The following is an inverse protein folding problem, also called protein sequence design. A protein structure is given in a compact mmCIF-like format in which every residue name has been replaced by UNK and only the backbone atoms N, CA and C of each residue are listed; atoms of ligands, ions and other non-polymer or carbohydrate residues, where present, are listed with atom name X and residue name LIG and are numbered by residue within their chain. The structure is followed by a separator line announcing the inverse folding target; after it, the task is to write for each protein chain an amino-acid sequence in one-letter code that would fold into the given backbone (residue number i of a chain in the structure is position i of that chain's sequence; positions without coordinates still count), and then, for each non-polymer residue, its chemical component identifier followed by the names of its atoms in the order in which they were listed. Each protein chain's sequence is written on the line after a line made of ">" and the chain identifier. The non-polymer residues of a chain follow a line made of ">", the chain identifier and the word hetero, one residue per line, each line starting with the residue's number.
data_IF_313981733573
#
_entry.id   IF_313981733573
#
_cell.length_a   1.000
_cell.length_b   1.000
_cell.length_c   1.000
_cell.angle_alpha   90.00
_cell.angle_beta   90.00
_cell.angle_gamma   90.00
#
_symmetry.space_group_name_H-M   'P 1'
#
loop_
_entity.id
_entity.type
_entity.pdbx_description
1 polymer ?
#
# COMPACT_ATOMS: atom_id res chain seq x y z
N UNK A 1 -50.34 36.17 3.44
CA UNK A 1 -49.27 35.82 4.08
C UNK A 1 -48.47 34.14 3.73
N UNK A 2 -47.83 34.24 2.31
CA UNK A 2 -47.38 33.13 1.82
C UNK A 2 -46.35 32.32 2.02
N UNK A 3 -46.31 31.77 2.84
CA UNK A 3 -45.22 30.79 2.76
C UNK A 3 -44.06 30.36 2.18
N UNK A 4 -43.34 30.64 1.52
CA UNK A 4 -42.45 29.43 0.79
C UNK A 4 -41.44 28.56 1.59
N UNK A 5 -41.49 27.54 0.89
CA UNK A 5 -41.39 26.07 1.70
C UNK A 5 -39.80 25.85 0.62
N UNK A 6 -38.95 26.04 1.45
CA UNK A 6 -37.50 25.94 0.42
C UNK A 6 -36.72 24.39 1.04
N UNK A 7 -37.17 23.67 -0.27
CA UNK A 7 -36.94 22.36 -0.90
C UNK A 7 -35.46 22.25 -0.87
N UNK A 8 -34.49 22.57 0.18
CA UNK A 8 -33.13 21.85 0.11
C UNK A 8 -32.90 20.59 -0.65
N UNK A 9 -32.30 20.84 -2.03
CA UNK A 9 -31.65 19.34 -2.93
C UNK A 9 -30.40 19.16 -2.40
N UNK A 10 -30.54 17.86 -1.53
CA UNK A 10 -29.57 17.29 -0.94
C UNK A 10 -28.67 16.89 -2.27
N UNK A 11 -28.28 17.51 -2.96
CA UNK A 11 -27.38 16.65 -3.92
C UNK A 11 -26.30 15.31 -2.97
N UNK A 12 -26.58 14.54 -3.33
CA UNK A 12 -26.23 13.29 -2.77
C UNK A 12 -24.67 12.99 -3.83
N UNK A 13 -23.44 13.31 -3.53
CA UNK A 13 -21.77 13.27 -3.80
C UNK A 13 -21.93 11.64 -3.61
N UNK A 14 -22.30 11.02 -4.84
CA UNK A 14 -21.82 9.55 -5.01
C UNK A 14 -20.37 9.87 -4.48
N UNK A 15 -19.85 9.39 -3.87
CA UNK A 15 -18.48 9.12 -3.81
C UNK A 15 -17.86 7.67 -5.06
N UNK A 16 -17.14 8.57 -5.80
CA UNK A 16 -16.25 7.07 -6.70
C UNK A 16 -15.46 6.52 -6.07
N UNK A 17 -16.04 5.54 -5.11
CA UNK A 17 -14.69 4.16 -4.74
C UNK A 17 -15.63 3.16 -5.03
N UNK A 18 -15.71 2.93 -6.16
CA UNK A 18 -15.22 1.22 -6.97
C UNK A 18 -14.43 0.73 -5.56
N UNK A 19 -15.02 -0.12 -4.35
CA UNK A 19 -14.13 -0.91 -3.69
C UNK A 19 -13.41 -1.65 -4.58
N UNK A 20 -11.65 -1.37 -4.60
CA UNK A 20 -10.82 -2.34 -5.38
C UNK A 20 -10.59 -3.29 -4.12
N UNK A 21 -10.63 -4.58 -4.56
CA UNK A 21 -10.27 -5.53 -4.13
C UNK A 21 -8.70 -5.57 -3.60
N UNK A 22 -8.36 -5.91 -1.97
CA UNK A 22 -7.24 -6.07 -1.62
C UNK A 22 -6.13 -6.14 -2.08
N UNK A 23 -6.77 -7.69 -2.80
CA UNK A 23 -5.20 -8.32 -3.51
C UNK A 23 -4.58 -7.76 -4.41
N UNK A 24 -5.88 -6.48 -5.41
CA UNK A 24 -5.08 -5.81 -6.47
C UNK A 24 -4.17 -4.65 -5.82
N UNK A 25 -4.87 -3.89 -4.77
CA UNK A 25 -3.90 -2.85 -4.06
C UNK A 25 -2.41 -3.40 -3.66
N UNK A 26 -2.52 -5.13 -2.73
CA UNK A 26 -1.36 -5.32 -3.03
C UNK A 26 -0.72 -5.48 -3.40
N UNK A 27 -1.11 -6.06 -5.12
CA UNK A 27 0.10 -6.26 -6.56
C UNK A 27 0.02 -5.09 -6.85
N UNK A 28 -0.56 -3.92 -6.63
CA UNK A 28 0.16 -2.89 -6.87
C UNK A 28 0.73 -2.24 -6.66
N UNK A 29 1.35 -2.28 -5.34
CA UNK A 29 2.07 -1.78 -4.30
C UNK A 29 3.53 -2.23 -3.90
N UNK A 30 3.20 -4.12 -4.42
CA UNK A 30 4.46 -4.31 -4.76
C UNK A 30 5.19 -4.34 -5.87
N UNK A 31 4.31 -4.44 -7.23
CA UNK A 31 5.01 -4.27 -8.91
C UNK A 31 5.19 -2.73 -9.01
N UNK A 32 3.95 -1.75 -8.79
CA UNK A 32 3.78 -0.72 -9.75
C UNK A 32 4.60 0.40 -8.87
N UNK A 33 4.80 0.51 -7.42
CA UNK A 33 5.13 1.39 -6.01
C UNK A 33 6.49 1.13 -6.82
N UNK A 34 7.50 0.43 -7.08
CA UNK A 34 9.15 0.29 -7.43
C UNK A 34 9.37 1.56 -8.52
N UNK A 35 8.33 1.63 -9.55
CA UNK A 35 8.57 2.94 -9.91
C UNK A 35 7.77 4.47 -10.07
N UNK A 36 6.92 4.02 -9.40
CA UNK A 36 5.49 5.53 -9.14
C UNK A 36 5.88 5.89 -7.80
N UNK A 37 6.47 5.59 -7.21
CA UNK A 37 6.76 5.74 -5.39
C UNK A 37 7.27 7.54 -6.06
N UNK A 38 6.72 8.13 -4.48
CA UNK A 38 7.00 9.28 -4.37
C UNK A 38 6.27 10.72 -5.78
N UNK A 39 6.14 9.81 -6.92
CA UNK A 39 5.77 11.24 -7.90
C UNK A 39 4.47 11.33 -7.57
N UNK A 40 4.38 12.32 -6.35
CA UNK A 40 3.14 13.30 -6.39
C UNK A 40 2.79 14.69 -7.28
N UNK A 41 3.52 14.19 -8.10
CA UNK A 41 3.23 15.30 -9.43
C UNK A 41 1.76 15.70 -10.31
N UNK A 42 1.11 15.90 -9.93
CA UNK A 42 -0.22 16.21 -10.08
C UNK A 42 -0.19 16.56 -11.84
N UNK A 43 1.31 16.27 -12.37
CA UNK A 43 1.65 16.44 -13.95
C UNK A 43 1.25 15.43 -14.74
N UNK A 44 0.73 14.66 -14.86
CA UNK A 44 -0.05 13.51 -15.68
C UNK A 44 -1.01 13.53 -15.44
N UNK A 45 -1.68 13.84 -17.04
CA UNK A 45 -2.80 14.40 -17.05
C UNK A 45 -3.78 13.04 -17.19
N UNK A 46 -4.65 12.70 -16.45
CA UNK A 46 -5.56 11.63 -16.58
C UNK A 46 -6.88 11.72 -17.16
N UNK A 47 -6.29 12.82 -18.20
CA UNK A 47 -7.66 12.95 -19.24
C UNK A 47 -7.76 11.95 -20.29
N UNK A 48 -6.36 10.93 -20.15
CA UNK A 48 -6.43 9.57 -20.76
C UNK A 48 -7.42 8.76 -19.96
N UNK A 49 -7.66 8.11 -21.08
CA UNK A 49 -8.44 6.97 -19.74
C UNK A 49 -7.86 5.50 -20.02
N UNK A 50 -8.08 4.18 -19.12
CA UNK A 50 -7.01 3.14 -18.68
C UNK A 50 -6.77 2.46 -19.96
N UNK A 51 -7.37 2.52 -20.79
CA UNK A 51 -6.46 2.04 -22.68
C UNK A 51 -4.98 2.75 -23.01
N UNK A 52 -4.82 3.83 -22.14
CA UNK A 52 -3.75 4.36 -22.62
C UNK A 52 -2.44 3.89 -22.04
N UNK A 53 -2.63 3.33 -20.86
CA UNK A 53 -1.71 2.54 -19.62
C UNK A 53 -1.96 0.97 -20.14
N UNK A 54 -3.04 0.79 -20.76
CA UNK A 54 -3.05 -1.03 -21.07
C UNK A 54 -1.54 -1.29 -21.11
N UNK A 55 -1.10 -1.21 -22.73
CA UNK A 55 0.23 -1.68 -22.68
C UNK A 55 1.28 -1.49 -21.70
N UNK A 56 1.54 -0.49 -21.14
CA UNK A 56 2.84 -0.54 -19.94
C UNK A 56 2.09 -1.98 -18.86
N UNK A 57 0.80 -1.38 -18.52
CA UNK A 57 0.34 -2.07 -17.27
C UNK A 57 0.53 -4.00 -17.98
N UNK A 58 0.08 -4.61 -18.65
CA UNK A 58 0.43 -5.75 -19.17
C UNK A 58 2.47 -6.41 -19.51
N UNK A 59 3.05 -4.99 -19.84
CA UNK A 59 4.13 -5.62 -19.92
C UNK A 59 4.70 -6.23 -18.50
N UNK A 60 4.08 -5.67 -17.33
CA UNK A 60 4.82 -5.70 -16.18
C UNK A 60 3.85 -6.62 -15.07
N UNK A 61 2.44 -6.79 -15.55
CA UNK A 61 1.71 -7.99 -14.93
C UNK A 61 1.45 -8.82 -15.92
N UNK A 62 2.29 -9.14 -17.17
CA UNK A 62 1.52 -10.25 -18.33
C UNK A 62 0.03 -10.23 -18.53
N UNK A 63 -0.61 -11.87 -18.34
CA UNK A 63 -2.22 -11.45 -18.72
C UNK A 63 -3.30 -10.50 -18.01
N UNK A 64 -2.86 -9.99 -17.40
CA UNK A 64 -3.86 -8.72 -16.64
C UNK A 64 -5.16 -8.51 -17.79
N UNK A 65 -6.28 -8.53 -16.95
CA UNK A 65 -7.54 -8.49 -17.49
C UNK A 65 -8.16 -7.35 -17.39
N UNK A 66 -8.71 -6.92 -18.74
CA UNK A 66 -9.48 -5.52 -18.23
C UNK A 66 -9.54 -4.73 -17.23
N UNK A 67 -10.13 -5.44 -16.45
CA UNK A 67 -10.81 -5.44 -15.09
C UNK A 67 -9.89 -4.70 -14.33
N UNK A 68 -8.38 -5.50 -14.34
CA UNK A 68 -7.45 -5.10 -13.51
C UNK A 68 -6.96 -4.32 -14.40
N UNK A 69 -6.69 -4.09 -15.49
CA UNK A 69 -6.39 -2.65 -16.21
C UNK A 69 -6.86 -1.60 -15.21
N UNK A 70 -7.94 -1.34 -15.41
CA UNK A 70 -8.91 -0.40 -14.87
C UNK A 70 -8.71 0.19 -13.39
N UNK A 71 -8.51 -1.45 -12.64
CA UNK A 71 -8.39 -1.00 -11.51
C UNK A 71 -6.74 -0.25 -10.69
N UNK A 72 -6.30 -1.16 -11.92
CA UNK A 72 -4.78 -0.51 -11.61
C UNK A 72 -4.25 1.11 -12.40
N UNK A 73 -4.67 1.51 -13.02
CA UNK A 73 -4.93 3.30 -13.57
C UNK A 73 -5.94 4.00 -12.56
N UNK A 74 -6.72 3.11 -11.57
CA UNK A 74 -7.31 3.92 -10.83
C UNK A 74 -6.56 4.02 -9.52
N UNK A 75 -6.04 2.70 -9.28
CA UNK A 75 -5.11 3.21 -8.38
C UNK A 75 -3.71 4.38 -8.33
N UNK A 76 -3.27 3.95 -9.55
CA UNK A 76 -2.23 4.84 -9.58
C UNK A 76 -2.93 6.39 -10.06
N UNK A 77 -4.15 6.52 -10.60
CA UNK A 77 -4.50 7.76 -10.44
C UNK A 77 -4.62 8.08 -9.24
N UNK A 78 -5.46 7.70 -8.20
CA UNK A 78 -5.34 7.78 -6.84
C UNK A 78 -4.44 8.33 -6.12
N UNK A 79 -3.36 7.59 -6.05
CA UNK A 79 -1.81 7.41 -5.67
C UNK A 79 -1.19 9.05 -6.21
N UNK A 80 -1.36 9.18 -7.33
CA UNK A 80 -0.83 10.89 -7.99
C UNK A 80 -1.99 11.69 -7.60
N UNK A 81 -2.76 11.71 -7.64
CA UNK A 81 -4.15 12.79 -6.85
C UNK A 81 -4.30 13.41 -5.79
N UNK A 82 -3.83 11.84 -5.22
CA UNK A 82 -3.84 12.59 -3.48
C UNK A 82 -2.77 12.69 -2.77
N UNK A 83 -1.62 11.91 -3.58
CA UNK A 83 0.01 12.11 -2.89
C UNK A 83 -0.38 11.20 -1.70
N UNK A 84 -0.93 9.61 -1.75
CA UNK A 84 -1.21 9.15 -0.36
C UNK A 84 -1.14 7.72 -0.86
N UNK A 85 -0.85 6.45 -0.30
CA UNK A 85 -1.43 5.30 -0.22
C UNK A 85 -3.19 4.81 -0.59
N UNK A 86 -3.32 3.91 -1.35
CA UNK A 86 -4.38 3.85 -0.99
C UNK A 86 -5.38 3.02 -0.05
N UNK A 87 -6.78 3.70 0.78
CA UNK A 87 -7.42 3.38 1.83
C UNK A 87 -7.31 2.09 2.05
N UNK A 88 -6.46 1.27 2.84
CA UNK A 88 -7.26 -0.04 3.11
C UNK A 88 -8.04 -0.17 4.49
N UNK A 89 -9.00 -0.77 4.54
CA UNK A 89 -9.37 -0.97 5.48
C UNK A 89 -9.21 -2.48 6.57
N UNK A 90 -7.68 -2.32 7.00
CA UNK A 90 -6.75 -3.30 7.26
C UNK A 90 -7.13 -2.93 9.15
N UNK A 91 -7.57 -4.39 9.29
CA UNK A 91 -7.75 -4.74 10.99
C UNK A 91 -5.92 -4.97 11.42
N UNK A 92 -5.62 -4.14 12.17
CA UNK A 92 -4.00 -3.72 12.85
C UNK A 92 -4.26 -4.98 13.98
N UNK A 93 -3.50 -5.96 13.93
CA UNK A 93 -3.43 -7.15 15.18
C UNK A 93 -3.02 -6.26 16.62
N UNK A 94 -4.37 -6.86 17.61
CA UNK A 94 -3.82 -6.28 18.32
C UNK A 94 -3.16 -6.28 19.25
N UNK A 95 -2.01 -7.12 19.13
CA UNK A 95 -0.88 -7.54 19.62
C UNK A 95 0.66 -7.31 19.07
N UNK A 96 0.17 -6.54 17.37
CA UNK A 96 1.28 -5.90 16.66
C UNK A 96 1.97 -7.22 15.77
N UNK A 97 1.09 -8.09 15.70
CA UNK A 97 2.17 -9.21 15.13
C UNK A 97 1.23 -9.83 13.99
N UNK A 98 1.54 -10.07 12.49
CA UNK A 98 0.96 -10.64 11.65
C UNK A 98 1.64 -11.92 11.26
N UNK A 99 1.19 -12.74 11.20
CA UNK A 99 1.45 -14.00 10.96
C UNK A 99 0.64 -15.35 10.36
N UNK A 100 0.62 -16.02 9.75
CA UNK A 100 -0.17 -17.05 8.93
C UNK A 100 -1.13 -16.61 8.40
N UNK A 101 -2.03 -16.65 8.62
CA UNK A 101 -3.38 -16.30 7.57
C UNK A 101 -3.40 -14.58 7.88
N UNK A 102 -3.27 -13.93 8.71
CA UNK A 102 -2.94 -12.62 8.62
C UNK A 102 -1.92 -11.87 7.55
N UNK A 103 -0.56 -12.28 7.22
CA UNK A 103 0.10 -11.97 6.74
C UNK A 103 -0.29 -13.07 4.31
N UNK A 104 -0.91 -13.46 4.57
CA UNK A 104 -1.47 -14.43 3.20
C UNK A 104 -2.07 -13.19 2.83
N UNK A 105 -2.87 -12.34 3.90
CA UNK A 105 -3.92 -11.76 2.66
C UNK A 105 -2.88 -10.03 2.40
N UNK A 106 -2.09 -9.65 2.33
CA UNK A 106 -0.76 -9.22 2.31
C UNK A 106 0.09 -9.14 1.68
N UNK A 107 0.34 -10.82 1.14
CA UNK A 107 1.29 -11.12 0.20
C UNK A 107 -0.08 -11.68 -1.40
N UNK A 108 1.58 -10.78 -2.15
CA UNK A 108 1.55 -10.69 -3.35
C UNK A 108 1.75 -12.39 -4.17
N UNK A 109 0.85 -13.29 -4.70
CA UNK A 109 1.36 -14.97 -5.06
C UNK A 109 2.08 -15.04 -6.68
N UNK A 110 2.30 -13.79 -7.17
CA UNK A 110 2.23 -13.55 -8.36
C UNK A 110 3.84 -13.85 -8.42
N UNK A 111 4.05 -12.30 -7.97
CA UNK A 111 5.26 -11.75 -8.79
C UNK A 111 6.45 -11.27 -7.26
N UNK A 112 6.02 -12.29 -5.81
CA UNK A 112 5.74 -11.89 -4.50
C UNK A 112 5.75 -10.66 -3.94
N UNK A 113 6.54 -10.80 -2.52
CA UNK A 113 6.61 -9.55 -2.16
C UNK A 113 4.97 -9.35 -1.06
N UNK A 114 5.00 -8.03 -0.17
CA UNK A 114 3.93 -8.30 0.51
C UNK A 114 4.08 -6.59 0.87
N UNK A 115 2.70 -5.97 0.88
CA UNK A 115 2.28 -4.90 1.27
C UNK A 115 1.15 -4.95 2.75
N UNK A 116 2.34 -4.22 3.47
CA UNK A 116 1.31 -4.46 5.17
C UNK A 116 1.10 -3.23 5.40
N UNK A 117 -0.36 -2.47 5.73
CA UNK A 117 -0.69 -1.40 6.49
C UNK A 117 -0.11 -1.69 8.17
N UNK A 118 0.78 -0.70 8.44
CA UNK A 118 0.75 -0.57 9.97
C UNK A 118 -0.13 -0.39 11.05
N UNK A 119 -0.71 0.55 10.09
CA UNK A 119 -1.73 1.26 10.95
C UNK A 119 -1.74 2.55 11.54
N UNK A 120 -2.21 3.27 12.40
CA UNK A 120 -1.83 4.85 12.36
C UNK A 120 -1.25 4.16 14.23
N UNK A 121 0.20 4.94 14.00
CA UNK A 121 1.01 4.99 14.86
C UNK A 121 1.11 6.48 15.57
N UNK A 122 1.32 6.31 16.88
CA UNK A 122 1.75 7.70 17.41
C UNK A 122 3.29 8.06 17.19
N UNK A 123 2.97 9.13 17.66
CA UNK A 123 4.92 9.63 17.63
C UNK A 123 6.13 9.22 18.22
N UNK A 124 6.95 8.23 17.88
CA UNK A 124 7.84 7.51 19.15
C UNK A 124 8.66 6.59 17.83
N UNK A 125 9.31 5.97 18.76
CA UNK A 125 10.19 5.35 17.98
C UNK A 125 10.16 3.60 18.25
N UNK A 126 9.67 3.03 17.04
CA UNK A 126 9.42 1.78 16.85
C UNK A 126 10.88 0.83 15.92
N UNK A 127 10.63 -0.92 16.90
CA UNK A 127 11.05 -1.57 15.35
C UNK A 127 10.02 -2.58 15.33
N UNK A 128 10.13 -3.01 13.50
CA UNK A 128 10.08 -4.18 13.01
C UNK A 128 10.82 -5.42 12.95
N UNK A 129 10.47 -6.09 13.62
CA UNK A 129 11.19 -7.49 12.90
C UNK A 129 10.53 -8.26 12.19
N UNK A 130 11.28 -8.95 11.47
CA UNK A 130 11.01 -10.03 10.28
C UNK A 130 11.58 -10.90 10.72
N UNK A 131 10.74 -12.16 10.59
CA UNK A 131 11.17 -13.67 10.56
C UNK A 131 10.71 -14.59 8.98
N UNK A 132 11.51 -14.87 8.51
CA UNK A 132 11.59 -15.90 7.50
C UNK A 132 11.94 -17.02 7.47
N UNK A 133 11.15 -18.15 6.68
CA UNK A 133 11.55 -19.21 6.23
C UNK A 133 12.79 -19.47 5.17
N UNK A 134 14.24 -19.46 5.58
CA UNK A 134 15.47 -19.47 4.97
C UNK A 134 15.88 -18.12 4.58
N UNK A 135 16.92 -17.17 3.61
CA UNK A 135 17.22 -16.54 3.44
C UNK A 135 16.28 -15.22 2.35
N UNK A 136 16.24 -14.21 3.06
CA UNK A 136 15.56 -13.75 1.69
C UNK A 136 16.54 -12.74 1.16
N UNK A 137 15.71 -12.04 0.11
CA UNK A 137 16.58 -11.50 -0.96
C UNK A 137 15.61 -10.61 -1.46
N UNK A 138 16.22 -9.35 -1.67
CA UNK A 138 15.73 -8.05 -1.77
C UNK A 138 15.63 -6.90 -0.83
N UNK A 139 14.50 -6.12 -0.71
CA UNK A 139 14.02 -4.63 -0.18
C UNK A 139 13.12 -4.57 1.16
N UNK A 140 13.20 -4.22 2.22
CA UNK A 140 12.30 -4.02 2.89
C UNK A 140 11.96 -2.86 3.22
N UNK A 141 11.04 -1.98 3.27
CA UNK A 141 11.05 -0.52 3.36
C UNK A 141 9.32 -0.44 4.48
N UNK A 142 9.67 0.47 5.07
CA UNK A 142 8.95 1.37 5.79
C UNK A 142 8.53 2.89 5.23
N UNK A 143 7.18 3.29 5.13
CA UNK A 143 6.75 4.45 4.27
C UNK A 143 5.42 4.90 5.35
N UNK A 144 5.27 6.01 5.71
CA UNK A 144 4.56 6.66 6.28
C UNK A 144 3.40 6.64 5.00
N UNK A 145 1.98 7.56 4.99
CA UNK A 145 0.83 7.93 4.40
C UNK A 145 1.04 8.24 2.55
N UNK A 146 2.43 9.10 3.04
CA UNK A 146 2.84 10.67 1.99
C UNK A 146 3.91 9.83 1.47
N UNK A 147 4.41 8.60 1.66
CA UNK A 147 5.62 7.97 0.82
C UNK A 147 6.72 8.45 0.96
N UNK A 148 6.99 9.42 2.40
CA UNK A 148 8.25 9.50 3.03
C UNK A 148 8.98 8.01 3.82
N UNK A 149 10.17 7.85 3.25
CA UNK A 149 10.47 6.47 3.91
C UNK A 149 11.18 6.64 5.20
N UNK A 150 10.57 6.24 6.20
CA UNK A 150 10.79 6.20 7.58
C UNK A 150 12.25 5.23 8.00
N UNK A 151 12.44 4.35 7.19
CA UNK A 151 13.69 3.21 7.44
C UNK A 151 13.60 2.61 6.30
N UNK A 152 14.63 1.61 5.71
CA UNK A 152 15.28 1.00 4.56
C UNK A 152 16.27 -0.11 4.89
N UNK A 153 15.86 -1.33 4.30
CA UNK A 153 16.96 -2.28 4.80
C UNK A 153 17.39 -3.35 3.51
N UNK A 154 18.47 -3.91 3.10
CA UNK A 154 18.57 -4.75 2.20
C UNK A 154 18.53 -5.94 2.72
N UNK A 155 18.11 -6.90 2.22
CA UNK A 155 17.29 -8.57 2.51
C UNK A 155 18.79 -9.34 1.79
N UNK A 156 20.11 -9.05 2.58
CA UNK A 156 20.79 -10.12 1.35
C UNK A 156 21.82 -10.95 2.62
N UNK A 157 21.57 -10.75 3.90
CA UNK A 157 22.34 -10.85 4.91
C UNK A 157 21.27 -12.00 5.88
N UNK A 158 22.42 -13.32 6.37
CA UNK A 158 21.32 -14.47 7.26
C UNK A 158 21.24 -14.18 8.29
N UNK A 159 21.39 -12.67 9.05
CA UNK A 159 20.63 -12.10 10.39
C UNK A 159 19.29 -11.63 9.85
N UNK A 160 18.34 -12.07 10.92
CA UNK A 160 17.18 -11.63 10.48
C UNK A 160 16.77 -10.04 10.92
N UNK A 161 16.15 -9.93 9.75
CA UNK A 161 16.20 -8.16 9.43
C UNK A 161 15.12 -7.42 10.48
N UNK A 162 15.77 -6.53 11.04
CA UNK A 162 15.09 -5.42 12.06
C UNK A 162 14.86 -3.72 11.35
N UNK A 163 13.75 -3.27 10.86
CA UNK A 163 13.80 -2.38 10.88
C UNK A 163 13.56 -0.86 11.86
N UNK A 164 14.51 0.05 12.24
CA UNK A 164 14.09 0.68 13.55
C UNK A 164 13.95 2.02 13.02
N UNK A 165 12.90 2.76 13.28
CA UNK A 165 12.31 3.63 12.71
C UNK A 165 11.69 5.17 13.73
N UNK A 166 11.69 6.12 13.52
CA UNK A 166 10.68 7.29 14.06
C UNK A 166 9.29 7.35 13.62
N UNK A 167 8.23 7.21 13.96
CA UNK A 167 7.16 7.74 13.73
C UNK A 167 6.75 9.28 13.69
N UNK A 168 6.42 9.69 13.26
CA UNK A 168 5.87 11.64 13.40
C UNK A 168 4.41 11.56 13.63
N UNK A 169 3.82 10.70 14.09
CA UNK A 169 2.22 10.18 14.09
C UNK A 169 2.02 9.44 12.64
N UNK A 170 0.66 9.03 12.47
CA UNK A 170 -0.16 8.36 11.55
C UNK A 170 0.30 7.82 10.85
N UNK A 171 -0.35 6.78 9.15
CA UNK A 171 -0.47 6.01 8.77
C UNK A 171 0.43 5.29 8.77
N UNK A 172 1.19 4.32 8.65
CA UNK A 172 2.30 3.81 8.37
C UNK A 172 2.31 2.72 7.57
N UNK A 173 2.96 2.47 6.99
CA UNK A 173 3.13 0.57 5.68
C UNK A 173 4.09 -0.31 5.33
N UNK A 174 4.37 -0.95 5.29
CA UNK A 174 5.81 -1.78 5.32
C UNK A 174 5.28 -2.38 4.05
N UNK A 175 7.00 -2.45 3.39
CA UNK A 175 6.67 -3.01 1.81
C UNK A 175 8.07 -3.77 1.71
N UNK A 176 7.96 -5.22 1.31
CA UNK A 176 8.88 -6.08 1.21
C UNK A 176 8.57 -6.06 -0.13
N UNK A 177 9.68 -6.02 -0.84
CA UNK A 177 10.31 -6.48 -2.29
C UNK A 177 11.61 -7.42 -2.38
N UNK A 178 10.75 -8.25 -2.99
CA UNK A 178 11.91 -9.27 -2.81
C UNK A 178 11.02 -10.58 -3.42
N UNK A 179 12.14 -11.91 -2.75
CA UNK A 179 12.00 -13.34 -2.35
C UNK A 179 12.28 -13.54 -1.14
N UNK A 180 11.35 -14.14 -0.49
CA UNK A 180 11.33 -14.61 0.98
C UNK A 180 9.90 -15.31 1.24
N UNK A 181 9.98 -16.51 1.96
CA UNK A 181 8.88 -16.79 2.76
C UNK A 181 8.44 -16.18 4.18
N UNK A 182 8.40 -14.96 4.15
CA UNK A 182 7.67 -14.23 5.28
C UNK A 182 7.18 -14.88 6.35
N UNK A 183 7.81 -15.59 7.37
CA UNK A 183 6.71 -16.06 8.49
C UNK A 183 6.26 -14.87 9.61
N UNK A 184 6.61 -13.63 9.41
CA UNK A 184 5.91 -13.50 10.76
C UNK A 184 6.52 -11.70 10.36
N UNK A 185 5.66 -10.58 10.91
CA UNK A 185 6.19 -9.61 10.92
C UNK A 185 5.67 -8.94 12.28
N UNK A 186 6.62 -8.05 13.16
CA UNK A 186 6.04 -7.86 14.43
C UNK A 186 6.75 -6.45 14.57
N UNK A 187 5.94 -5.71 15.32
CA UNK A 187 6.08 -4.07 15.11
C UNK A 187 6.04 -4.02 16.85
N UNK A 188 6.86 -3.45 17.66
CA UNK A 188 6.93 -2.65 18.17
C UNK A 188 7.33 -1.31 18.83
N UNK A 189 7.05 -0.63 19.79
CA UNK A 189 6.92 0.57 20.26
C UNK A 189 8.44 0.55 21.33
N UNK A 190 9.48 0.88 20.66
CA UNK A 190 11.03 1.28 21.09
C UNK A 190 10.28 2.32 22.20
N UNK A 191 11.43 2.15 23.26
CA UNK A 191 11.09 3.41 24.33
C UNK A 191 11.78 4.33 24.33
#
# INVERSE_FOLDING_TARGET
>A
MNGLAWIGMALSFSAWGADIPQALVVRFSTVCFTCHEGECSGRLSFHSGAQAAQNHVRRYLGSASEREIEAFFALLKYTKEQCAHYPLTAGFPGNGRWEGADLAGWHNPVEGGYFIPLGALDAGEYRLSLTFSGTPQGRARITDARFDVAAEESLCRDAPPVLRFKSSGGEHFFHLQGRGDLQRVELMRWK
#
